data_IF_116039098555
#
_entry.id   IF_116039098555
#
_cell.length_a   1.000
_cell.length_b   1.000
_cell.length_c   1.000
_cell.angle_alpha   90.00
_cell.angle_beta   90.00
_cell.angle_gamma   90.00
#
_symmetry.space_group_name_H-M   'P 1'
#
loop_
_entity.id
_entity.type
_entity.pdbx_description
1 polymer ?
#
# COMPACT_ATOMS: atom_id res chain seq x y z
N UNK A 1 -1.19 7.46 -9.66
CA UNK A 1 -2.53 7.73 -9.67
C UNK A 1 -3.46 6.94 -8.77
N UNK A 2 -3.64 5.21 -9.26
CA UNK A 2 -4.24 4.11 -8.52
C UNK A 2 -3.63 3.79 -7.12
N UNK A 3 -2.40 4.54 -7.08
CA UNK A 3 -1.16 3.73 -6.18
C UNK A 3 -1.45 5.22 -4.68
N UNK A 4 -1.82 6.30 -5.09
CA UNK A 4 -1.69 7.52 -4.76
C UNK A 4 -3.63 7.25 -3.38
N UNK A 5 -4.56 6.91 -4.60
CA UNK A 5 -5.78 6.88 -4.14
C UNK A 5 -5.79 5.44 -2.90
N UNK A 6 -4.82 4.18 -3.03
CA UNK A 6 -4.66 3.54 -2.39
C UNK A 6 -4.02 3.60 -0.56
N UNK A 7 -2.87 4.85 -0.88
CA UNK A 7 -2.73 5.14 0.50
C UNK A 7 -3.13 6.07 0.75
N UNK A 8 -4.32 6.72 0.72
CA UNK A 8 -5.20 7.61 0.70
C UNK A 8 -6.52 6.77 1.56
N UNK A 9 -7.21 5.66 1.22
CA UNK A 9 -7.94 5.06 1.47
C UNK A 9 -7.09 4.02 2.85
N UNK A 10 -6.15 3.25 2.59
CA UNK A 10 -5.23 3.01 3.52
C UNK A 10 -5.07 3.70 5.24
N UNK A 11 -4.58 5.28 4.38
CA UNK A 11 -4.84 6.49 5.89
C UNK A 11 -5.95 6.80 6.36
N UNK A 12 -6.71 6.68 5.38
CA UNK A 12 -8.52 6.98 6.28
C UNK A 12 -9.09 5.94 6.74
N UNK A 13 -8.97 4.47 6.48
CA UNK A 13 -9.27 3.61 7.36
C UNK A 13 -8.65 3.08 8.51
N UNK A 14 -6.75 3.67 8.73
CA UNK A 14 -6.51 3.70 9.84
C UNK A 14 -7.03 4.75 10.96
N UNK A 15 -7.26 6.10 10.16
CA UNK A 15 -7.69 7.21 11.33
C UNK A 15 -8.99 6.50 11.38
N UNK A 16 -10.01 5.94 11.44
CA UNK A 16 -11.61 5.85 11.61
C UNK A 16 -11.21 4.80 12.75
N UNK A 17 -10.32 3.85 12.56
CA UNK A 17 -10.51 2.88 12.75
C UNK A 17 -9.65 3.33 14.99
N UNK A 18 -8.30 4.20 14.42
CA UNK A 18 -7.58 4.88 15.61
C UNK A 18 -9.06 5.87 16.63
N UNK A 19 -9.59 6.52 15.88
CA UNK A 19 -10.69 7.32 15.86
C UNK A 19 -11.68 6.54 16.96
N UNK A 20 -12.08 4.83 16.55
CA UNK A 20 -12.81 4.20 17.47
C UNK A 20 -12.50 3.96 18.26
N UNK A 21 -11.07 3.63 18.10
CA UNK A 21 -10.79 2.58 19.08
C UNK A 21 -10.26 3.84 20.56
N UNK A 22 -10.24 5.07 19.95
CA UNK A 22 -10.12 6.08 21.37
C UNK A 22 -11.33 6.85 21.97
N UNK A 23 -12.41 5.70 21.13
CA UNK A 23 -13.61 6.89 21.67
C UNK A 23 -14.05 8.09 20.94
N UNK A 24 -13.42 8.68 20.15
CA UNK A 24 -13.64 9.69 19.04
C UNK A 24 -14.29 9.10 17.71
N UNK A 25 -14.91 10.13 17.68
CA UNK A 25 -15.47 10.59 16.31
C UNK A 25 -14.92 9.60 15.08
N UNK A 26 -15.40 8.59 14.67
CA UNK A 26 -14.97 8.20 13.73
C UNK A 26 -14.42 8.83 12.41
N UNK A 27 -15.01 9.75 11.66
CA UNK A 27 -14.76 10.65 10.87
C UNK A 27 -13.77 11.76 10.91
N UNK A 28 -13.29 12.02 12.36
CA UNK A 28 -12.62 12.98 12.75
C UNK A 28 -11.18 13.12 12.02
N UNK A 29 -11.02 13.90 11.15
CA UNK A 29 -9.39 14.37 10.05
C UNK A 29 -9.42 12.90 9.51
N UNK A 30 -10.87 12.33 9.07
CA UNK A 30 -10.27 11.64 7.84
C UNK A 30 -10.44 13.02 6.79
N UNK A 31 -9.83 12.47 5.53
CA UNK A 31 -9.73 13.41 4.33
C UNK A 31 -10.68 13.16 3.33
N UNK A 32 -10.99 13.68 2.32
CA UNK A 32 -12.05 13.79 1.40
C UNK A 32 -11.36 14.12 0.37
N UNK A 33 -11.22 13.47 -0.73
CA UNK A 33 -10.99 14.01 -2.41
C UNK A 33 -11.81 14.29 -3.30
N UNK A 34 -12.91 14.57 -2.90
CA UNK A 34 -14.11 15.37 -3.46
C UNK A 34 -14.07 17.04 -2.99
N UNK A 35 -14.08 17.62 -4.19
CA UNK A 35 -14.17 19.28 -4.44
C UNK A 35 -15.39 19.83 -3.20
N UNK A 36 -15.61 20.21 -2.31
CA UNK A 36 -16.33 20.72 -1.77
C UNK A 36 -17.66 21.51 -2.26
N UNK A 37 -17.63 22.20 -3.73
CA UNK A 37 -17.77 22.49 -4.38
C UNK A 37 -18.98 21.48 -5.38
N UNK A 38 -18.44 20.11 -5.22
CA UNK A 38 -19.33 19.03 -6.19
C UNK A 38 -19.70 18.52 -4.78
N UNK A 39 -19.76 18.42 -3.87
CA UNK A 39 -20.75 18.18 -2.88
C UNK A 39 -21.82 18.80 -2.80
N UNK A 40 -22.04 20.52 -2.58
CA UNK A 40 -22.63 21.18 -2.84
C UNK A 40 -23.67 21.27 -4.10
N UNK A 41 -23.03 20.82 -5.20
CA UNK A 41 -24.14 20.32 -6.39
C UNK A 41 -25.07 19.30 -6.59
N UNK A 42 -24.62 18.04 -5.79
CA UNK A 42 -24.79 16.58 -5.69
C UNK A 42 -24.20 15.81 -6.91
N UNK A 43 -23.21 16.39 -7.52
CA UNK A 43 -22.39 15.71 -8.75
C UNK A 43 -21.48 15.48 -8.22
N UNK A 44 -21.22 14.36 -7.09
CA UNK A 44 -20.20 13.94 -6.16
C UNK A 44 -19.78 12.16 -7.06
N UNK A 45 -18.86 12.13 -8.53
CA UNK A 45 -18.65 11.03 -8.62
C UNK A 45 -18.60 10.08 -7.54
N UNK A 46 -19.38 8.41 -8.09
CA UNK A 46 -19.09 7.16 -7.35
C UNK A 46 -17.66 7.05 -6.53
N UNK A 47 -17.28 7.01 -5.73
CA UNK A 47 -16.08 6.53 -5.01
C UNK A 47 -15.64 5.40 -5.59
N UNK A 48 -14.81 4.74 -6.34
CA UNK A 48 -14.04 3.29 -6.24
C UNK A 48 -14.18 2.78 -5.47
N UNK A 49 -14.52 1.43 -5.22
CA UNK A 49 -14.29 0.83 -4.11
C UNK A 49 -13.27 0.70 -3.06
N UNK A 50 -12.91 0.73 -2.33
CA UNK A 50 -11.66 0.13 -1.54
C UNK A 50 -11.75 -1.46 -1.19
N UNK A 51 -11.21 -1.97 -1.89
CA UNK A 51 -11.17 -4.03 -2.07
C UNK A 51 -10.72 -4.40 -0.77
N UNK A 52 -9.63 -3.74 -0.41
CA UNK A 52 -8.50 -4.09 0.62
C UNK A 52 -9.17 -3.99 2.13
N UNK A 53 -10.65 -3.10 2.25
CA UNK A 53 -10.49 -2.56 3.14
C UNK A 53 -10.89 -3.53 4.23
N UNK A 54 -11.58 -4.84 3.87
CA UNK A 54 -11.80 -6.14 4.96
C UNK A 54 -10.65 -6.89 5.07
N UNK A 55 -9.40 -6.52 4.59
CA UNK A 55 -8.20 -7.31 4.94
C UNK A 55 -7.56 -6.45 5.96
N UNK A 56 -7.30 -5.06 5.55
CA UNK A 56 -7.24 -3.95 6.47
C UNK A 56 -7.57 -4.02 7.88
N UNK A 57 -8.99 -3.69 7.82
CA UNK A 57 -9.27 -3.78 9.34
C UNK A 57 -8.88 -4.85 10.34
N UNK A 58 -8.88 -6.59 9.22
CA UNK A 58 -8.63 -7.66 10.12
C UNK A 58 -7.28 -7.34 10.50
N UNK A 59 -6.46 -6.69 9.73
CA UNK A 59 -4.56 -6.35 10.00
C UNK A 59 -4.91 -5.52 11.27
N UNK A 60 -5.51 -4.77 11.24
CA UNK A 60 -5.61 -3.63 11.90
C UNK A 60 -6.43 -3.68 13.43
N UNK A 61 -6.97 -5.00 13.54
CA UNK A 61 -7.32 -5.61 14.78
C UNK A 61 -6.61 -6.91 15.63
N UNK A 62 -5.94 -6.80 14.68
CA UNK A 62 -4.87 -7.70 15.53
C UNK A 62 -4.05 -6.93 16.67
N UNK A 63 -3.76 -7.92 18.02
CA UNK A 63 -2.90 -7.21 19.07
C UNK A 63 -1.36 -7.19 18.72
N UNK A 64 -0.77 -7.61 18.17
CA UNK A 64 1.00 -7.59 17.67
C UNK A 64 1.12 -6.15 16.84
N UNK A 65 1.63 -5.25 17.47
CA UNK A 65 2.02 -4.03 16.45
C UNK A 65 3.14 -4.27 15.37
N UNK A 66 3.96 -5.09 15.88
CA UNK A 66 5.06 -5.51 14.82
C UNK A 66 4.10 -6.28 13.61
N UNK A 67 3.14 -6.96 13.87
CA UNK A 67 2.33 -7.97 12.71
C UNK A 67 1.36 -7.15 11.95
N UNK A 68 0.99 -6.09 12.86
CA UNK A 68 0.11 -5.09 12.10
C UNK A 68 0.48 -4.34 11.25
N UNK A 69 2.02 -3.87 11.47
CA UNK A 69 3.04 -3.05 11.01
C UNK A 69 3.56 -3.75 9.82
N UNK A 70 3.97 -4.89 9.64
CA UNK A 70 4.19 -5.93 8.61
C UNK A 70 2.78 -6.42 7.86
N UNK A 71 1.64 -6.59 8.09
CA UNK A 71 0.17 -6.90 7.74
C UNK A 71 0.00 -5.62 6.52
N UNK A 72 0.48 -4.39 7.20
CA UNK A 72 0.38 -2.86 6.49
C UNK A 72 1.12 -3.12 5.18
N UNK A 73 2.62 -3.12 5.44
CA UNK A 73 3.19 -3.19 4.68
C UNK A 73 3.23 -4.05 3.47
N UNK A 74 2.68 -5.48 3.67
CA UNK A 74 2.64 -6.86 3.05
C UNK A 74 1.39 -6.02 1.71
N UNK A 75 0.21 -5.08 2.65
CA UNK A 75 -0.68 -4.79 1.39
C UNK A 75 -0.15 -3.80 0.71
N UNK A 76 0.84 -2.73 0.56
CA UNK A 76 1.06 -1.54 0.15
C UNK A 76 2.46 -2.52 -0.70
N UNK A 77 3.20 -3.32 -0.94
CA UNK A 77 4.03 -4.23 -1.44
C UNK A 77 3.28 -5.31 -2.62
N UNK A 78 2.11 -5.98 -2.03
CA UNK A 78 1.17 -6.71 -3.03
C UNK A 78 0.19 -5.70 -4.08
N UNK A 79 -0.30 -4.35 -3.47
CA UNK A 79 -0.60 -3.20 -4.30
C UNK A 79 0.64 -2.74 -5.47
N UNK A 80 1.81 -2.69 -5.07
CA UNK A 80 2.97 -2.33 -5.82
C UNK A 80 2.58 -3.28 -6.95
N UNK A 81 2.62 -4.58 -6.57
CA UNK A 81 2.80 -5.52 -7.52
C UNK A 81 1.95 -5.90 -8.18
N UNK A 82 0.46 -5.61 -8.35
CA UNK A 82 -0.69 -5.35 -8.80
C UNK A 82 -1.12 -4.25 -10.22
N UNK A 83 -0.38 -3.07 -9.64
CA UNK A 83 0.23 -2.06 -10.45
C UNK A 83 0.83 -2.24 -11.65
N UNK A 84 1.76 -3.11 -11.20
CA UNK A 84 2.80 -3.26 -12.16
C UNK A 84 3.24 -4.25 -12.69
N UNK A 85 1.99 -4.74 -12.72
CA UNK A 85 2.02 -6.57 -13.18
C UNK A 85 2.76 -6.62 -14.53
N UNK A 86 2.03 -5.58 -15.45
CA UNK A 86 2.43 -5.55 -16.79
C UNK A 86 3.40 -4.49 -17.15
N UNK A 87 3.96 -3.89 -16.17
CA UNK A 87 4.78 -2.93 -16.59
C UNK A 87 6.44 -3.31 -16.32
N UNK A 88 6.74 -3.36 -17.57
CA UNK A 88 8.37 -3.78 -17.42
C UNK A 88 9.74 -2.62 -17.65
N UNK A 89 9.94 -2.46 -16.93
CA UNK A 89 11.55 -1.25 -16.78
C UNK A 89 10.70 0.09 -16.74
N UNK A 90 9.62 0.21 -16.88
CA UNK A 90 8.64 2.08 -16.86
C UNK A 90 8.84 2.41 -15.74
N UNK A 91 8.79 3.59 -15.92
CA UNK A 91 9.02 4.41 -14.65
C UNK A 91 8.11 4.15 -13.24
N UNK A 92 6.97 3.52 -13.35
CA UNK A 92 5.80 3.23 -12.42
C UNK A 92 6.61 1.99 -11.86
N UNK A 93 7.19 1.46 -12.14
CA UNK A 93 8.14 -0.13 -12.06
C UNK A 93 8.97 0.32 -11.26
N UNK A 94 10.09 1.55 -11.93
CA UNK A 94 10.91 1.95 -10.46
C UNK A 94 10.51 2.41 -9.47
N UNK A 95 9.22 3.46 -9.71
CA UNK A 95 8.99 4.31 -8.30
C UNK A 95 8.30 3.03 -7.13
N UNK A 96 7.53 1.94 -8.10
CA UNK A 96 7.51 0.78 -7.60
C UNK A 96 8.34 -0.02 -5.93
N UNK A 97 9.56 0.28 -7.41
CA UNK A 97 10.65 -0.89 -6.54
C UNK A 97 11.09 0.20 -5.41
N UNK A 98 11.57 1.35 -5.39
CA UNK A 98 11.94 2.76 -4.57
C UNK A 98 10.76 2.32 -3.64
N UNK A 99 9.78 2.83 -3.78
CA UNK A 99 8.79 1.96 -2.34
C UNK A 99 8.95 0.83 -1.53
N UNK A 100 9.50 0.15 -2.14
CA UNK A 100 10.00 -1.53 -1.76
C UNK A 100 10.74 -1.10 -0.74
N UNK A 101 12.03 -0.63 -1.63
CA UNK A 101 13.15 -0.31 -0.64
C UNK A 101 12.97 0.78 0.46
N UNK A 102 12.57 1.73 0.74
CA UNK A 102 11.71 2.37 1.67
C UNK A 102 11.63 1.29 2.80
N UNK A 103 10.88 0.44 2.61
CA UNK A 103 10.04 -0.34 3.52
C UNK A 103 11.21 -1.53 4.06
N UNK A 104 11.71 -1.92 3.23
CA UNK A 104 12.94 -2.69 3.59
C UNK A 104 14.12 -1.50 4.10
N UNK A 105 14.68 -0.99 4.34
CA UNK A 105 15.38 0.15 4.67
C UNK A 105 14.73 0.37 6.39
N UNK A 106 12.97 0.03 6.87
CA UNK A 106 12.32 0.68 8.09
C UNK A 106 12.78 -0.97 8.36
N UNK A 107 12.18 -1.80 7.92
CA UNK A 107 12.54 -3.18 8.24
C UNK A 107 13.76 -3.88 9.21
N UNK A 108 14.73 -3.10 8.11
CA UNK A 108 16.72 -3.39 8.20
C UNK A 108 16.82 -2.81 9.98
N UNK A 109 16.13 -1.35 10.30
CA UNK A 109 16.19 -1.20 11.45
C UNK A 109 15.19 -1.76 12.22
N UNK A 110 14.07 -1.86 12.36
CA UNK A 110 12.84 -2.28 13.34
C UNK A 110 13.13 -3.93 13.52
N UNK A 111 13.44 -4.65 12.69
CA UNK A 111 13.85 -5.94 12.67
C UNK A 111 14.65 -6.34 11.38
N UNK A 112 16.17 -6.72 11.94
CA UNK A 112 16.90 -6.96 10.61
C UNK A 112 17.05 -8.51 10.14
N UNK A 113 16.55 -9.49 10.49
CA UNK A 113 15.77 -10.38 10.01
C UNK A 113 14.70 -10.38 8.72
N UNK A 114 13.66 -9.53 9.61
CA UNK A 114 12.76 -9.71 8.36
C UNK A 114 13.37 -8.46 7.32
N UNK A 115 13.80 -8.01 7.28
CA UNK A 115 14.69 -6.66 6.59
C UNK A 115 15.46 -7.63 5.68
N UNK A 116 16.24 -8.07 5.47
CA UNK A 116 16.99 -9.16 5.11
C UNK A 116 16.16 -9.96 4.33
N UNK A 117 14.77 -10.73 4.50
CA UNK A 117 13.89 -11.81 3.76
C UNK A 117 13.18 -11.11 2.65
N UNK A 118 12.84 -9.57 3.16
CA UNK A 118 11.99 -8.61 2.21
C UNK A 118 13.31 -8.41 1.25
N UNK A 119 14.56 -7.96 1.60
CA UNK A 119 15.47 -7.61 0.34
C UNK A 119 15.60 -9.04 -0.42
N UNK A 120 15.88 -9.92 0.37
CA UNK A 120 16.32 -11.29 -0.37
C UNK A 120 14.81 -11.59 -2.09
N UNK A 121 13.59 -11.28 -1.10
CA UNK A 121 12.56 -10.83 -1.90
C UNK A 121 12.26 -10.20 -3.22
N UNK A 122 12.50 -9.13 -2.92
CA UNK A 122 12.88 -7.82 -3.73
C UNK A 122 13.95 -8.51 -4.96
N UNK A 123 15.47 -8.41 -4.59
CA UNK A 123 16.45 -9.31 -5.33
C UNK A 123 15.53 -10.25 -6.28
N UNK A 124 15.34 -11.73 -5.99
CA UNK A 124 14.53 -12.49 -6.70
C UNK A 124 13.62 -12.00 -7.69
N UNK A 125 12.52 -10.98 -6.90
CA UNK A 125 11.49 -10.18 -8.46
C UNK A 125 12.73 -9.34 -9.54
N UNK A 126 13.10 -9.11 -9.21
CA UNK A 126 13.88 -8.08 -10.01
C UNK A 126 15.07 -8.86 -10.63
N UNK A 127 15.72 -10.33 -10.52
CA UNK A 127 16.27 -11.44 -11.22
C UNK A 127 14.91 -11.93 -12.22
N UNK A 128 14.06 -12.32 -11.51
CA UNK A 128 12.98 -13.04 -12.38
C UNK A 128 12.52 -12.02 -13.55
N UNK A 129 12.32 -10.69 -13.19
CA UNK A 129 12.09 -9.90 -14.84
C UNK A 129 13.33 -9.71 -15.43
N UNK A 130 14.55 -9.79 -15.38
CA UNK A 130 15.48 -9.89 -16.24
C UNK A 130 15.42 -11.04 -17.03
N UNK A 131 15.54 -12.27 -15.83
CA UNK A 131 15.36 -13.37 -16.61
C UNK A 131 14.20 -13.69 -18.19
N UNK A 132 12.90 -13.07 -17.91
CA UNK A 132 12.03 -12.57 -18.96
C UNK A 132 12.52 -12.00 -20.11
N UNK A 133 12.85 -10.86 -19.86
CA UNK A 133 13.58 -10.01 -20.95
C UNK A 133 14.42 -10.85 -21.53
N UNK A 134 15.97 -11.15 -21.06
CA UNK A 134 16.73 -12.25 -21.80
C UNK A 134 15.93 -13.24 -22.93
N UNK A 135 15.05 -13.93 -22.17
CA UNK A 135 14.28 -14.88 -22.86
C UNK A 135 13.69 -14.84 -24.01
N UNK A 136 12.96 -13.20 -23.87
CA UNK A 136 12.38 -12.60 -25.21
C UNK A 136 13.37 -12.00 -26.66
N UNK A 137 14.59 -11.92 -26.03
CA UNK A 137 15.84 -11.28 -26.51
C UNK A 137 15.81 -12.43 -27.82
N UNK A 138 15.94 -13.90 -27.55
CA UNK A 138 16.12 -15.22 -28.16
C UNK A 138 14.89 -15.30 -28.96
#
# INVERSE_FOLDING_TARGET
REFFRFDFDVRNQKVRYLNQALGRDPEKDVLSLVDPEAEETGLVPEEPEFKESAKLQSILEGRDILARERGIDDLYWDKIDELTLFDYLNFDKILGMMVKMMIIRRWLILDEETGREMFKKLVDEVRGTFKGVEYNEK
#
